data_IF_883034977767
#
_entry.id   IF_883034977767
#
_cell.length_a   1.000
_cell.length_b   1.000
_cell.length_c   1.000
_cell.angle_alpha   90.00
_cell.angle_beta   90.00
_cell.angle_gamma   90.00
#
_symmetry.space_group_name_H-M   'P 1'
#
loop_
_entity.id
_entity.type
_entity.pdbx_description
1 polymer ?
#
# COMPACT_ATOMS: atom_id res chain seq x y z
N UNK A 1 -8.64 43.51 -6.01
CA UNK A 1 -9.45 44.43 -7.10
C UNK A 1 -8.68 44.02 -8.31
N UNK A 2 -8.96 43.03 -9.12
CA UNK A 2 -9.98 42.79 -10.11
C UNK A 2 -9.47 42.78 -11.80
N UNK A 3 -9.51 41.31 -12.20
CA UNK A 3 -9.58 41.32 -13.80
C UNK A 3 -8.31 42.00 -14.39
N UNK A 4 -7.38 40.96 -15.27
CA UNK A 4 -7.67 40.12 -16.05
C UNK A 4 -8.50 40.53 -17.78
N UNK A 5 -7.54 40.39 -18.51
CA UNK A 5 -7.94 39.95 -19.96
C UNK A 5 -6.83 39.60 -20.73
N UNK A 6 -6.83 38.55 -21.45
CA UNK A 6 -6.87 37.18 -22.25
C UNK A 6 -5.62 38.11 -23.17
N UNK A 7 -5.03 36.72 -24.29
CA UNK A 7 -5.17 37.32 -25.77
C UNK A 7 -3.84 36.47 -26.00
N UNK A 8 -3.57 35.04 -26.13
CA UNK A 8 -2.85 34.38 -27.57
C UNK A 8 -3.30 33.05 -26.82
N UNK A 9 -4.18 32.41 -28.36
CA UNK A 9 -4.27 31.41 -27.93
C UNK A 9 -2.61 30.53 -28.86
N UNK A 10 -2.34 28.70 -28.11
CA UNK A 10 -1.16 28.80 -28.92
C UNK A 10 -0.07 28.30 -27.93
N UNK A 11 -0.58 27.60 -26.75
CA UNK A 11 0.74 27.16 -25.93
C UNK A 11 -0.11 25.38 -25.12
N UNK A 12 0.43 24.38 -25.66
CA UNK A 12 0.04 23.04 -25.59
C UNK A 12 0.70 22.71 -24.66
N UNK A 13 0.69 22.64 -23.27
CA UNK A 13 0.87 22.45 -22.18
C UNK A 13 1.62 20.75 -22.20
N UNK A 14 3.18 20.75 -21.34
CA UNK A 14 3.53 19.41 -21.79
C UNK A 14 3.09 18.30 -20.85
N UNK A 15 1.79 18.74 -20.33
CA UNK A 15 1.30 17.97 -19.57
C UNK A 15 -0.21 17.92 -19.49
N UNK A 16 -0.86 17.14 -20.56
CA UNK A 16 -2.26 16.97 -20.71
C UNK A 16 -2.67 15.30 -20.39
N UNK A 17 -3.28 15.19 -19.57
CA UNK A 17 -4.30 14.03 -19.90
C UNK A 17 -4.42 12.23 -20.51
N UNK A 18 -3.04 12.13 -20.32
CA UNK A 18 -2.58 10.69 -20.46
C UNK A 18 -2.04 10.12 -19.82
N UNK A 19 -2.34 8.99 -19.22
CA UNK A 19 -1.47 8.23 -18.07
C UNK A 19 -0.26 7.53 -18.88
N UNK A 20 0.84 7.00 -18.46
CA UNK A 20 1.79 6.37 -19.07
C UNK A 20 1.59 5.65 -20.31
N UNK A 21 1.87 6.35 -21.70
CA UNK A 21 1.98 5.79 -22.90
C UNK A 21 3.40 6.10 -22.97
N UNK A 22 4.70 5.04 -22.43
CA UNK A 22 6.11 5.00 -23.20
C UNK A 22 5.69 4.80 -24.47
N UNK A 23 5.67 5.83 -25.77
CA UNK A 23 5.53 6.04 -27.14
C UNK A 23 7.01 5.90 -27.49
N UNK A 24 7.42 4.69 -27.78
CA UNK A 24 8.97 4.36 -29.02
C UNK A 24 7.96 4.14 -30.15
N UNK A 25 8.08 4.88 -31.17
CA UNK A 25 8.56 4.94 -32.74
C UNK A 25 7.47 5.55 -33.28
N UNK A 26 7.87 6.39 -34.14
CA UNK A 26 7.47 7.56 -35.40
C UNK A 26 9.04 8.20 -36.34
N UNK A 27 8.93 7.56 -37.19
CA UNK A 27 9.85 7.97 -38.41
C UNK A 27 9.54 9.74 -38.45
N UNK A 28 10.12 10.53 -38.49
CA UNK A 28 10.06 11.98 -38.75
C UNK A 28 10.69 12.84 -38.44
N UNK A 29 11.16 13.88 -39.26
CA UNK A 29 12.13 15.07 -39.09
C UNK A 29 12.26 16.30 -37.94
N UNK A 30 11.86 15.55 -37.38
CA UNK A 30 11.39 16.67 -35.78
C UNK A 30 12.84 16.34 -35.03
N UNK A 31 13.28 17.19 -34.35
CA UNK A 31 14.30 17.11 -32.85
C UNK A 31 13.26 16.16 -32.42
N UNK A 32 13.84 15.44 -31.56
CA UNK A 32 13.55 14.43 -30.29
C UNK A 32 13.08 15.43 -29.31
N UNK A 33 11.56 15.70 -28.54
CA UNK A 33 11.32 16.18 -27.37
C UNK A 33 12.82 16.26 -26.12
N UNK A 34 13.39 18.02 -26.26
CA UNK A 34 14.10 18.33 -24.95
C UNK A 34 13.56 16.96 -24.05
N UNK A 35 14.51 15.92 -23.49
CA UNK A 35 13.83 15.00 -22.66
C UNK A 35 14.52 15.75 -21.29
N UNK A 36 14.03 15.81 -20.30
CA UNK A 36 14.59 16.36 -18.92
C UNK A 36 15.40 14.99 -19.29
N UNK A 37 17.11 15.51 -18.57
CA UNK A 37 18.31 14.43 -18.63
C UNK A 37 18.74 14.50 -17.46
N UNK A 38 18.76 13.43 -16.71
CA UNK A 38 19.87 13.50 -15.33
C UNK A 38 20.21 14.20 -15.09
N UNK A 39 21.01 15.29 -15.84
CA UNK A 39 21.92 16.24 -15.69
C UNK A 39 21.01 17.19 -14.88
N UNK A 40 20.04 17.71 -14.83
CA UNK A 40 19.35 18.89 -14.66
C UNK A 40 18.41 18.25 -13.74
N UNK A 41 17.71 17.21 -13.65
CA UNK A 41 17.35 16.88 -11.90
C UNK A 41 18.71 16.84 -11.04
N UNK A 42 19.96 16.52 -10.99
CA UNK A 42 21.17 16.22 -10.58
C UNK A 42 21.31 17.75 -9.97
N UNK A 43 21.29 19.00 -10.77
CA UNK A 43 21.39 20.43 -11.00
C UNK A 43 20.11 20.93 -9.68
N UNK A 44 18.51 20.55 -10.10
CA UNK A 44 18.06 20.97 -9.47
C UNK A 44 17.48 21.08 -8.01
N UNK A 45 17.47 19.26 -7.69
CA UNK A 45 18.28 18.85 -6.50
C UNK A 45 19.29 19.47 -5.84
N UNK A 46 20.17 19.65 -6.38
CA UNK A 46 21.28 20.29 -5.71
C UNK A 46 21.09 21.90 -5.34
N UNK A 47 20.19 22.49 -6.43
CA UNK A 47 19.47 24.19 -5.72
C UNK A 47 18.79 23.90 -4.42
N UNK A 48 18.03 23.10 -4.46
CA UNK A 48 16.79 22.62 -3.39
C UNK A 48 17.81 22.03 -2.36
N UNK A 49 18.97 21.39 -2.10
CA UNK A 49 19.68 21.06 -0.64
C UNK A 49 20.51 22.00 -0.32
N UNK A 50 20.71 23.15 -1.19
CA UNK A 50 21.47 24.41 -1.11
C UNK A 50 20.66 25.35 -0.33
N UNK A 51 19.57 25.50 -0.32
CA UNK A 51 18.42 26.58 -0.41
C UNK A 51 17.95 25.70 1.19
N UNK A 52 17.25 24.71 1.61
CA UNK A 52 17.31 24.22 2.35
C UNK A 52 17.96 24.28 3.43
N UNK A 53 19.61 24.13 3.09
CA UNK A 53 20.87 24.07 4.09
C UNK A 53 20.63 25.45 4.19
N UNK A 54 20.57 26.77 3.54
CA UNK A 54 20.26 27.57 3.95
C UNK A 54 19.18 28.19 5.14
N UNK A 55 18.35 27.73 4.60
CA UNK A 55 17.18 27.81 5.57
C UNK A 55 16.98 26.84 6.99
N UNK A 56 18.27 26.19 7.10
CA UNK A 56 18.49 25.17 8.60
C UNK A 56 17.07 24.20 8.42
N UNK A 57 16.80 24.09 7.09
CA UNK A 57 15.72 22.48 7.04
C UNK A 57 16.33 21.35 6.76
N UNK A 58 16.28 20.26 7.33
CA UNK A 58 16.74 18.78 6.91
C UNK A 58 15.82 18.43 5.72
N UNK A 59 16.49 17.67 4.78
CA UNK A 59 16.03 17.27 3.44
C UNK A 59 16.26 15.62 3.09
N UNK A 60 16.76 15.10 4.07
CA UNK A 60 17.24 13.29 4.01
C UNK A 60 16.43 12.67 2.92
N UNK A 61 15.28 12.60 2.53
CA UNK A 61 14.68 12.00 1.41
C UNK A 61 15.36 12.57 -0.11
N UNK A 62 15.21 14.16 0.15
CA UNK A 62 15.84 14.90 -1.47
C UNK A 62 17.13 14.34 -1.42
N UNK A 63 18.16 14.44 -0.18
CA UNK A 63 19.66 14.11 -0.04
C UNK A 63 19.27 12.65 -0.85
N UNK A 64 19.41 12.03 -0.70
CA UNK A 64 18.97 10.30 -0.72
C UNK A 64 18.75 10.31 -2.20
N UNK A 65 17.60 10.94 -2.71
CA UNK A 65 16.79 10.57 -4.42
C UNK A 65 18.56 11.38 -4.91
N UNK A 66 19.04 12.82 -4.74
CA UNK A 66 20.58 13.65 -4.71
C UNK A 66 21.34 12.32 -5.60
N UNK A 67 21.74 11.98 -4.77
CA UNK A 67 22.60 10.39 -4.69
C UNK A 67 22.39 9.54 -5.49
N UNK A 68 21.15 9.16 -5.78
CA UNK A 68 20.69 8.12 -7.01
C UNK A 68 21.09 8.89 -8.56
N UNK A 69 20.85 10.40 -8.41
CA UNK A 69 21.05 10.88 -9.63
C UNK A 69 22.74 11.08 -9.90
N UNK A 70 23.76 11.14 -8.56
CA UNK A 70 25.05 11.51 -8.73
C UNK A 70 25.28 9.59 -8.94
N UNK A 71 25.09 9.08 -8.95
CA UNK A 71 25.45 7.91 -9.44
C UNK A 71 24.82 7.11 -10.70
N UNK A 72 23.81 7.43 -10.95
CA UNK A 72 23.48 7.73 -12.44
C UNK A 72 24.36 8.12 -13.39
N UNK A 73 24.69 9.76 -13.12
CA UNK A 73 25.88 10.75 -13.92
C UNK A 73 27.43 9.74 -14.08
N UNK A 74 27.64 8.88 -12.58
CA UNK A 74 28.52 8.31 -12.36
C UNK A 74 28.95 6.86 -13.76
N UNK A 75 27.60 6.78 -13.93
CA UNK A 75 27.53 5.78 -15.05
C UNK A 75 27.88 6.01 -16.54
N UNK A 76 27.64 7.84 -16.87
CA UNK A 76 27.75 8.30 -17.85
C UNK A 76 26.20 8.55 -18.20
N UNK A 77 25.26 8.39 -18.10
CA UNK A 77 24.08 9.03 -18.29
C UNK A 77 23.40 10.42 -17.76
N UNK A 78 24.43 11.03 -17.90
CA UNK A 78 24.04 12.79 -17.64
C UNK A 78 22.96 13.44 -18.50
N UNK A 79 23.04 13.09 -19.59
CA UNK A 79 22.79 13.64 -20.78
C UNK A 79 21.43 12.67 -21.38
N UNK A 80 20.96 11.51 -20.69
CA UNK A 80 19.92 10.64 -20.87
C UNK A 80 18.91 11.21 -19.88
N UNK A 81 17.44 10.86 -20.16
CA UNK A 81 16.41 11.07 -19.66
C UNK A 81 16.39 10.62 -18.64
N UNK A 82 15.82 11.31 -17.07
CA UNK A 82 15.72 10.82 -15.96
C UNK A 82 15.29 9.74 -15.21
N UNK A 83 14.62 9.22 -16.35
CA UNK A 83 13.85 7.98 -16.01
C UNK A 83 14.83 6.62 -15.97
N UNK A 84 16.65 6.88 -16.58
CA UNK A 84 17.62 6.36 -16.49
C UNK A 84 18.47 6.14 -14.99
N UNK A 85 17.97 7.37 -14.37
CA UNK A 85 18.21 6.71 -12.99
C UNK A 85 17.75 5.30 -12.46
N UNK A 86 17.28 4.32 -12.63
CA UNK A 86 16.50 3.40 -12.37
C UNK A 86 18.33 2.39 -12.99
N UNK A 87 18.88 2.86 -14.04
CA UNK A 87 20.27 1.99 -14.34
C UNK A 87 21.23 2.24 -13.25
N UNK A 88 21.28 3.35 -12.49
CA UNK A 88 21.77 3.22 -11.16
C UNK A 88 21.45 1.47 -10.50
N UNK A 89 20.61 1.55 -10.14
CA UNK A 89 19.95 0.38 -9.15
C UNK A 89 20.13 -0.94 -10.14
N UNK A 90 19.72 -1.12 -11.62
CA UNK A 90 20.57 -2.17 -12.37
C UNK A 90 22.15 -2.53 -12.38
N UNK A 91 22.52 -1.86 -12.21
CA UNK A 91 24.32 -1.78 -12.17
C UNK A 91 24.59 -2.26 -10.27
N UNK A 92 23.82 -2.28 -9.55
CA UNK A 92 24.34 -3.03 -8.47
C UNK A 92 23.30 -4.48 -7.86
N UNK A 93 22.38 -4.47 -8.69
CA UNK A 93 21.47 -5.61 -8.79
C UNK A 93 21.25 -6.31 -9.42
N UNK A 94 21.93 -5.87 -10.43
CA UNK A 94 22.01 -7.25 -12.23
C UNK A 94 21.31 -7.10 -12.37
N UNK A 95 19.54 -6.76 -12.03
CA UNK A 95 18.45 -7.29 -12.60
C UNK A 95 18.03 -5.68 -13.39
N UNK A 96 17.64 -6.04 -14.81
CA UNK A 96 16.91 -5.11 -15.60
C UNK A 96 15.76 -4.86 -15.34
N UNK A 97 15.45 -3.40 -15.32
CA UNK A 97 14.15 -3.13 -15.32
C UNK A 97 13.77 -2.77 -17.11
N UNK A 98 12.34 -3.08 -17.41
CA UNK A 98 12.24 -3.76 -18.60
C UNK A 98 11.76 -4.79 -19.50
N UNK A 99 12.06 -5.87 -18.59
CA UNK A 99 11.26 -7.44 -18.92
C UNK A 99 12.52 -7.52 -20.39
N UNK A 100 12.29 -9.19 -20.66
CA UNK A 100 13.18 -9.45 -21.65
C UNK A 100 12.91 -8.77 -23.16
N UNK A 101 13.63 -8.75 -23.83
CA UNK A 101 13.66 -7.98 -24.98
C UNK A 101 12.53 -8.67 -26.12
N UNK A 102 11.54 -8.11 -26.31
CA UNK A 102 10.08 -8.34 -26.35
C UNK A 102 9.06 -7.34 -26.08
N UNK A 103 9.00 -6.39 -26.77
CA UNK A 103 8.17 -5.11 -26.11
C UNK A 103 6.54 -5.66 -26.40
N UNK A 104 5.94 -6.20 -25.79
CA UNK A 104 4.37 -6.42 -25.36
C UNK A 104 3.92 -5.08 -24.82
N UNK A 105 3.19 -4.31 -25.02
CA UNK A 105 2.51 -3.25 -24.47
C UNK A 105 2.14 -3.89 -22.92
N UNK A 106 2.52 -3.37 -21.76
CA UNK A 106 1.49 -3.69 -20.18
C UNK A 106 -0.02 -3.48 -20.80
N UNK A 107 -0.45 -5.06 -21.09
CA UNK A 107 -1.63 -5.50 -20.64
C UNK A 107 -1.70 -5.49 -19.13
N UNK A 108 -3.02 -4.64 -18.94
CA UNK A 108 -3.25 -4.96 -17.00
C UNK A 108 -3.29 -6.60 -16.71
N UNK A 109 -3.40 -7.04 -16.04
CA UNK A 109 -3.22 -8.53 -15.48
C UNK A 109 -5.08 -8.39 -15.27
N UNK A 110 -5.76 -9.38 -16.31
CA UNK A 110 -7.30 -9.78 -16.40
C UNK A 110 -7.71 -8.96 -14.94
N UNK A 111 -8.57 -8.06 -14.52
CA UNK A 111 -9.03 -7.87 -13.20
C UNK A 111 -9.94 -9.55 -13.13
N UNK A 112 -10.22 -9.84 -11.67
CA UNK A 112 -10.73 -10.88 -11.60
C UNK A 112 -12.52 -11.07 -11.84
N UNK A 113 -12.38 -9.83 -12.11
CA UNK A 113 -13.94 -9.90 -12.86
C UNK A 113 -13.73 -10.02 -14.60
N UNK A 114 -12.87 -10.12 -15.46
CA UNK A 114 -12.53 -10.22 -16.96
C UNK A 114 -12.99 -11.65 -16.80
N UNK A 115 -12.38 -12.66 -16.03
CA UNK A 115 -13.04 -14.25 -16.33
C UNK A 115 -13.82 -14.26 -15.87
N UNK A 116 -14.96 -13.65 -15.75
CA UNK A 116 -16.31 -14.27 -15.61
C UNK A 116 -17.05 -13.80 -16.43
N UNK A 117 -16.74 -14.87 -17.73
CA UNK A 117 -18.16 -15.19 -18.34
C UNK A 117 -18.83 -17.09 -18.33
N UNK A 118 -19.21 -17.56 -17.58
CA UNK A 118 -20.71 -18.62 -17.96
C UNK A 118 -21.25 -18.58 -16.30
N UNK A 119 -22.43 -18.98 -16.50
CA UNK A 119 -22.86 -19.81 -15.46
C UNK A 119 -22.39 -20.93 -14.28
N UNK A 120 -21.58 -21.07 -13.97
CA UNK A 120 -21.27 -21.79 -12.65
C UNK A 120 -21.51 -20.87 -11.17
N UNK A 121 -22.70 -22.17 -10.90
CA UNK A 121 -23.62 -21.67 -9.44
C UNK A 121 -22.55 -21.88 -8.50
N UNK A 122 -21.76 -20.59 -7.51
CA UNK A 122 -21.13 -20.24 -6.59
C UNK A 122 -21.71 -21.08 -5.69
N UNK A 123 -21.02 -21.81 -5.09
CA UNK A 123 -21.91 -22.54 -3.95
C UNK A 123 -21.66 -21.76 -2.79
N UNK A 124 -22.72 -20.93 -2.08
CA UNK A 124 -22.20 -20.18 -0.72
C UNK A 124 -21.30 -20.59 0.10
N UNK A 125 -20.45 -19.86 0.63
CA UNK A 125 -19.75 -20.40 1.78
C UNK A 125 -19.89 -19.99 2.87
N UNK A 126 -19.83 -21.06 4.01
CA UNK A 126 -19.29 -20.41 5.50
C UNK A 126 -18.42 -19.60 5.78
N UNK A 127 -18.08 -18.44 5.89
CA UNK A 127 -17.09 -17.62 6.30
C UNK A 127 -16.52 -16.86 7.52
N UNK A 128 -15.35 -17.06 7.98
CA UNK A 128 -14.79 -16.81 9.23
C UNK A 128 -13.92 -15.28 8.92
N UNK A 129 -14.20 -13.98 9.64
CA UNK A 129 -13.33 -12.74 8.93
C UNK A 129 -12.22 -12.94 10.54
N UNK A 130 -11.07 -12.90 10.70
CA UNK A 130 -10.27 -12.80 11.97
C UNK A 130 -9.58 -11.07 11.94
N UNK A 131 -10.13 -10.42 12.66
CA UNK A 131 -9.85 -8.92 12.85
C UNK A 131 -10.39 -8.55 12.27
N UNK A 132 -11.49 -7.44 13.16
CA UNK A 132 -12.33 -7.11 12.56
C UNK A 132 -13.01 -5.51 12.64
N UNK A 133 -11.42 -5.03 12.89
CA UNK A 133 -11.32 -3.44 13.13
C UNK A 133 -11.70 -2.71 11.74
N UNK A 134 -10.75 -1.77 11.60
CA UNK A 134 -11.56 -0.61 10.53
C UNK A 134 -11.45 -1.28 9.00
N UNK A 135 -9.89 -1.76 8.79
CA UNK A 135 -10.27 -2.85 7.54
C UNK A 135 -11.21 -4.07 7.15
N UNK A 136 -10.87 -5.10 8.48
CA UNK A 136 -11.86 -6.67 8.65
C UNK A 136 -12.98 -5.99 9.05
N UNK A 137 -13.54 -5.14 9.60
CA UNK A 137 -15.12 -4.81 9.63
C UNK A 137 -15.34 -4.60 8.40
N UNK A 138 -14.97 -3.40 7.50
CA UNK A 138 -15.10 -3.36 6.16
C UNK A 138 -15.69 -4.57 5.10
N UNK A 139 -14.91 -5.64 5.62
CA UNK A 139 -14.30 -6.39 4.47
C UNK A 139 -15.75 -7.38 4.95
N UNK A 140 -15.99 -7.84 6.23
CA UNK A 140 -17.03 -8.47 7.12
C UNK A 140 -18.40 -8.11 6.30
N UNK A 141 -18.67 -6.86 6.51
CA UNK A 141 -20.14 -6.64 6.13
C UNK A 141 -20.28 -6.19 4.61
N UNK A 142 -19.18 -6.30 4.01
CA UNK A 142 -19.38 -6.26 2.43
C UNK A 142 -19.61 -7.74 1.52
N UNK A 143 -18.69 -8.73 3.01
CA UNK A 143 -19.33 -10.43 2.74
C UNK A 143 -20.47 -10.36 2.81
N UNK A 144 -21.74 -9.83 4.01
CA UNK A 144 -22.69 -9.90 4.40
C UNK A 144 -23.78 -9.73 3.26
N UNK A 145 -23.30 -8.57 2.34
CA UNK A 145 -24.54 -8.41 0.85
C UNK A 145 -23.58 -9.53 0.07
N UNK A 146 -22.54 -10.53 -0.14
CA UNK A 146 -22.33 -11.37 -1.33
C UNK A 146 -22.94 -12.69 -1.25
N UNK A 147 -23.82 -12.76 -2.45
CA UNK A 147 -24.43 -14.32 -3.18
C UNK A 147 -23.18 -15.34 -2.41
N UNK A 148 -22.20 -15.22 -2.61
CA UNK A 148 -21.09 -15.99 -2.67
C UNK A 148 -20.79 -16.39 -1.41
N UNK A 149 -21.79 -15.72 0.13
CA UNK A 149 -21.73 -16.38 1.30
C UNK A 149 -23.25 -16.66 1.78
N UNK A 150 -22.81 -17.75 2.72
CA UNK A 150 -23.98 -18.58 3.38
C UNK A 150 -23.92 -18.23 4.49
N UNK A 151 -22.90 -18.30 5.87
CA UNK A 151 -23.08 -17.11 6.59
C UNK A 151 -21.63 -16.49 6.75
N UNK A 152 -21.74 -15.54 7.44
CA UNK A 152 -20.41 -14.68 7.84
C UNK A 152 -20.30 -14.69 9.59
N UNK A 153 -18.72 -15.01 10.24
CA UNK A 153 -18.93 -14.98 11.35
C UNK A 153 -17.56 -13.94 11.71
N UNK A 154 -17.64 -12.86 12.62
CA UNK A 154 -16.42 -12.06 12.86
C UNK A 154 -15.76 -12.42 14.41
N UNK A 155 -14.53 -12.46 14.30
CA UNK A 155 -13.64 -12.56 15.57
C UNK A 155 -12.64 -11.41 15.67
N UNK A 156 -12.66 -10.62 16.77
CA UNK A 156 -11.44 -9.59 17.18
C UNK A 156 -11.69 -9.97 18.75
N UNK A 157 -10.66 -9.32 19.39
CA UNK A 157 -10.42 -9.23 21.03
C UNK A 157 -11.18 -8.33 21.45
N UNK A 158 -11.93 -7.55 20.51
CA UNK A 158 -12.65 -6.55 20.83
C UNK A 158 -14.22 -7.10 20.90
N UNK A 159 -14.49 -7.29 22.07
CA UNK A 159 -15.51 -7.46 22.78
C UNK A 159 -17.19 -6.41 21.55
N UNK A 160 -17.00 -5.40 21.92
CA UNK A 160 -17.95 -4.46 21.32
C UNK A 160 -17.55 -4.43 19.91
N UNK A 161 -16.38 -4.43 19.26
CA UNK A 161 -16.50 -4.88 17.64
C UNK A 161 -17.26 -6.34 17.52
N UNK A 162 -17.00 -6.94 17.93
CA UNK A 162 -17.67 -8.44 17.79
C UNK A 162 -19.13 -8.56 18.00
N UNK A 163 -19.68 -7.89 19.30
CA UNK A 163 -20.85 -7.94 19.32
C UNK A 163 -21.95 -7.05 18.51
N UNK A 164 -21.00 -5.89 18.16
CA UNK A 164 -21.92 -5.01 16.87
C UNK A 164 -21.91 -5.90 15.45
N UNK A 165 -20.99 -6.39 14.99
CA UNK A 165 -20.84 -7.17 13.95
C UNK A 165 -22.04 -8.19 13.68
N UNK A 166 -22.05 -9.30 14.83
CA UNK A 166 -22.99 -10.52 15.15
C UNK A 166 -24.27 -9.82 15.08
N UNK A 167 -24.86 -8.67 15.11
CA UNK A 167 -25.83 -7.80 15.16
C UNK A 167 -26.50 -7.48 13.64
N UNK A 168 -25.69 -7.13 13.03
CA UNK A 168 -25.55 -6.87 11.19
C UNK A 168 -25.53 -8.25 11.02
N UNK A 169 -24.48 -9.28 11.40
CA UNK A 169 -25.13 -10.58 10.79
C UNK A 169 -26.10 -10.86 10.59
N UNK A 170 -27.34 -10.84 12.16
CA UNK A 170 -28.02 -11.19 12.38
C UNK A 170 -29.46 -10.39 11.82
N UNK A 171 -29.19 -9.19 11.49
CA UNK A 171 -30.25 -8.35 10.77
C UNK A 171 -29.87 -9.09 9.18
N UNK A 172 -28.73 -8.92 8.74
CA UNK A 172 -28.28 -9.54 7.41
C UNK A 172 -29.00 -11.30 7.24
N UNK A 173 -29.30 -11.96 8.31
CA UNK A 173 -29.74 -13.32 8.28
C UNK A 173 -28.49 -14.07 7.34
N UNK A 174 -27.24 -13.44 8.17
CA UNK A 174 -25.88 -14.55 7.47
C UNK A 174 -25.05 -14.59 8.86
N UNK A 175 -25.83 -14.81 10.08
CA UNK A 175 -25.04 -14.77 11.39
C UNK A 175 -24.43 -16.49 11.42
N UNK A 176 -23.49 -16.71 11.72
CA UNK A 176 -23.49 -18.42 12.45
C UNK A 176 -23.79 -17.85 13.81
N UNK A 177 -24.56 -18.60 14.28
CA UNK A 177 -24.88 -18.62 15.78
C UNK A 177 -25.67 -17.29 16.20
N UNK A 178 -26.18 -17.29 17.82
CA UNK A 178 -26.71 -16.57 17.97
C UNK A 178 -25.60 -15.59 19.18
N UNK A 179 -24.43 -16.26 19.62
CA UNK A 179 -23.40 -15.64 20.80
C UNK A 179 -22.74 -15.08 20.19
N UNK A 180 -21.98 -14.13 21.01
CA UNK A 180 -20.20 -13.44 20.43
C UNK A 180 -19.55 -14.47 20.84
N UNK A 181 -18.70 -15.09 19.44
CA UNK A 181 -17.10 -16.18 19.94
C UNK A 181 -16.45 -15.21 20.49
N UNK A 182 -16.01 -15.87 21.74
CA UNK A 182 -14.85 -15.12 22.40
C UNK A 182 -13.80 -15.87 21.82
N UNK A 183 -13.73 -17.66 21.88
CA UNK A 183 -12.45 -17.71 21.48
C UNK A 183 -12.35 -18.23 19.95
N UNK A 184 -11.23 -19.16 19.49
CA UNK A 184 -11.00 -18.78 18.07
C UNK A 184 -11.61 -20.30 17.53
N UNK A 185 -11.79 -21.20 18.63
CA UNK A 185 -12.30 -22.49 18.12
C UNK A 185 -14.12 -22.01 18.32
N UNK A 186 -14.31 -21.31 18.94
CA UNK A 186 -15.96 -21.00 18.67
C UNK A 186 -16.13 -20.55 17.45
N UNK A 187 -15.03 -19.40 17.06
CA UNK A 187 -15.85 -18.72 15.36
C UNK A 187 -14.90 -19.42 14.48
N UNK A 188 -13.92 -20.33 14.19
CA UNK A 188 -13.86 -21.40 13.61
C UNK A 188 -14.20 -22.64 13.80
N UNK A 189 -15.31 -23.15 13.14
CA UNK A 189 -15.61 -24.59 13.11
C UNK A 189 -15.47 -25.61 11.89
N UNK A 190 -15.42 -26.95 12.20
CA UNK A 190 -15.71 -28.00 11.17
C UNK A 190 -16.61 -27.23 9.66
N UNK A 191 -17.49 -26.94 9.85
CA UNK A 191 -18.68 -25.72 8.95
C UNK A 191 -17.86 -24.95 8.13
N UNK A 192 -16.41 -24.22 8.61
CA UNK A 192 -15.81 -22.79 8.19
C UNK A 192 -15.18 -23.96 6.58
N UNK A 193 -15.56 -22.84 5.87
CA UNK A 193 -14.79 -22.93 4.35
C UNK A 193 -13.68 -21.76 4.24
N UNK A 194 -13.92 -20.74 4.64
CA UNK A 194 -12.78 -20.19 4.25
C UNK A 194 -12.56 -19.04 5.41
N UNK A 195 -11.51 -18.70 6.20
CA UNK A 195 -11.10 -17.72 6.80
C UNK A 195 -10.66 -16.31 6.40
N UNK A 196 -10.87 -15.05 6.41
CA UNK A 196 -10.03 -14.05 6.36
C UNK A 196 -9.37 -13.99 7.07
N UNK A 197 -8.05 -13.51 7.10
CA UNK A 197 -6.61 -12.93 8.14
C UNK A 197 -7.02 -11.43 7.58
N UNK A 198 -7.30 -10.30 8.64
CA UNK A 198 -7.13 -8.73 8.79
C UNK A 198 -6.76 -8.49 10.30
N UNK A 199 -5.14 -8.80 10.33
CA UNK A 199 -4.02 -8.31 11.65
C UNK A 199 -3.41 -7.02 11.35
N UNK A 200 -2.82 -6.81 12.05
CA UNK A 200 -1.69 -5.83 12.48
C UNK A 200 -0.58 -6.50 11.84
N UNK A 201 0.06 -7.51 12.09
CA UNK A 201 1.33 -7.87 11.99
C UNK A 201 1.65 -9.14 11.93
N UNK A 202 2.56 -9.82 10.96
CA UNK A 202 3.01 -11.44 11.45
C UNK A 202 3.10 -12.12 12.74
N UNK A 203 3.30 -11.49 13.66
CA UNK A 203 3.63 -11.88 14.67
C UNK A 203 1.94 -12.45 15.38
N UNK A 204 0.80 -11.51 14.93
CA UNK A 204 -0.42 -12.01 15.53
C UNK A 204 -0.78 -13.07 14.52
N UNK A 205 -0.46 -12.93 12.79
CA UNK A 205 -0.46 -13.92 11.99
C UNK A 205 -0.42 -15.25 12.53
N UNK A 206 1.15 -15.26 12.65
CA UNK A 206 1.89 -16.74 13.28
C UNK A 206 0.82 -16.99 14.65
N UNK A 207 0.61 -16.53 15.57
CA UNK A 207 -0.43 -16.68 17.03
C UNK A 207 -1.54 -17.39 16.67
N UNK A 208 -2.39 -16.46 15.13
CA UNK A 208 -3.59 -16.74 14.94
C UNK A 208 -3.55 -18.55 14.21
N UNK A 209 -2.91 -18.43 13.47
CA UNK A 209 -2.51 -19.48 12.56
C UNK A 209 -2.08 -21.01 12.97
N UNK A 210 -0.51 -20.94 13.92
CA UNK A 210 -0.07 -21.38 14.35
C UNK A 210 0.33 -21.26 15.74
N UNK A 211 0.37 -20.71 16.57
CA UNK A 211 0.17 -20.50 18.07
C UNK A 211 -0.80 -21.56 18.93
N UNK A 212 -0.37 -20.87 20.31
CA UNK A 212 -1.24 -22.24 21.37
C UNK A 212 -1.33 -23.71 21.19
N UNK A 213 -2.12 -23.84 22.05
CA UNK A 213 -1.56 -25.63 22.53
C UNK A 213 -2.18 -26.08 21.10
N UNK A 214 -2.75 -27.34 21.21
CA UNK A 214 -3.09 -28.14 19.98
C UNK A 214 -4.77 -28.01 20.64
N UNK A 215 -5.30 -27.70 19.09
CA UNK A 215 -6.90 -26.79 18.86
C UNK A 215 -6.99 -25.61 19.56
N UNK A 216 -5.80 -24.79 19.37
CA UNK A 216 -6.11 -23.00 19.18
C UNK A 216 -5.75 -22.66 18.65
N UNK A 217 -5.59 -22.86 17.16
CA UNK A 217 -5.14 -22.50 16.07
C UNK A 217 -5.87 -22.93 14.58
N UNK A 218 -5.59 -21.67 13.71
CA UNK A 218 -6.46 -22.31 12.23
C UNK A 218 -5.50 -23.52 11.88
N UNK A 219 -4.46 -23.47 12.09
CA UNK A 219 -3.88 -24.80 10.92
C UNK A 219 -5.07 -26.08 11.92
N UNK A 220 -4.59 -26.29 13.31
CA UNK A 220 -5.64 -26.98 13.86
C UNK A 220 -7.37 -27.06 13.79
N UNK A 221 -7.97 -26.42 13.69
CA UNK A 221 -9.10 -26.33 13.83
C UNK A 221 -9.76 -26.23 12.36
N UNK A 222 -9.11 -25.83 10.82
CA UNK A 222 -9.54 -26.17 9.88
C UNK A 222 -9.67 -27.04 9.28
N UNK A 223 -10.63 -28.01 8.65
CA UNK A 223 -10.60 -29.13 7.91
C UNK A 223 -9.89 -28.72 6.55
N UNK A 224 -9.39 -30.36 5.97
CA UNK A 224 -8.81 -30.26 4.46
C UNK A 224 -9.90 -29.96 3.50
N UNK A 225 -9.26 -28.87 2.56
CA UNK A 225 -10.18 -28.51 1.52
C UNK A 225 -10.68 -27.41 1.92
N UNK A 226 -10.47 -26.55 2.92
CA UNK A 226 -10.48 -25.32 3.31
C UNK A 226 -9.89 -23.84 3.01
N UNK A 227 -10.16 -22.83 3.08
CA UNK A 227 -8.84 -22.05 2.52
C UNK A 227 -8.85 -21.14 3.92
N UNK A 228 -7.19 -20.55 3.86
CA UNK A 228 -7.05 -18.87 4.41
C UNK A 228 -6.50 -18.39 3.63
N UNK A 229 -7.31 -17.30 3.46
CA UNK A 229 -7.14 -15.97 3.18
C UNK A 229 -6.41 -14.26 3.80
N UNK A 230 -5.32 -14.63 3.40
CA UNK A 230 -4.30 -13.29 3.98
C UNK A 230 -4.50 -12.14 3.60
N UNK A 231 -5.28 -11.17 4.48
CA UNK A 231 -5.42 -9.74 3.99
C UNK A 231 -4.57 -8.70 4.85
N UNK A 232 -3.44 -9.60 5.28
CA UNK A 232 -2.51 -8.79 6.75
C UNK A 232 -1.50 -8.32 5.93
N UNK A 233 -0.71 -7.40 5.71
CA UNK A 233 0.46 -6.94 5.15
C UNK A 233 1.52 -7.57 6.03
N UNK A 234 2.46 -9.17 5.76
CA UNK A 234 3.23 -9.25 6.55
C UNK A 234 4.34 -9.77 5.26
N UNK A 235 5.54 -9.95 5.21
CA UNK A 235 6.72 -10.74 4.81
C UNK A 235 6.67 -11.50 3.45
N UNK A 236 7.26 -11.31 2.59
CA UNK A 236 6.95 -12.51 1.39
C UNK A 236 6.98 -13.99 1.43
N UNK A 237 8.58 -14.48 2.39
CA UNK A 237 9.33 -15.11 2.97
C UNK A 237 8.03 -15.88 4.10
N UNK A 238 7.48 -15.22 4.87
CA UNK A 238 6.53 -15.55 6.01
C UNK A 238 5.09 -15.74 5.27
N UNK A 239 4.91 -15.57 4.24
CA UNK A 239 3.56 -15.53 3.26
C UNK A 239 4.19 -17.13 2.48
N UNK A 240 5.25 -17.38 2.05
CA UNK A 240 4.92 -18.22 1.60
C UNK A 240 5.34 -19.63 2.73
N UNK A 241 5.92 -19.56 3.61
CA UNK A 241 6.07 -20.91 4.85
C UNK A 241 4.72 -21.07 5.25
N UNK A 242 4.05 -19.84 5.18
CA UNK A 242 2.67 -20.37 5.91
C UNK A 242 1.96 -20.44 5.09
N UNK A 243 1.87 -20.70 3.97
CA UNK A 243 1.31 -21.47 2.64
C UNK A 243 1.65 -23.06 3.21
N UNK A 244 3.20 -23.10 2.83
CA UNK A 244 3.22 -24.73 2.86
C UNK A 244 3.11 -25.80 3.93
N UNK A 245 2.66 -24.63 5.33
CA UNK A 245 2.33 -25.35 6.58
C UNK A 245 1.15 -25.46 6.13
N UNK A 246 -0.12 -25.05 5.68
CA UNK A 246 -1.64 -25.06 5.44
C UNK A 246 -1.54 -26.35 4.67
N UNK A 247 -0.73 -26.13 3.23
CA UNK A 247 -0.94 -27.26 2.18
C UNK A 247 -0.24 -28.74 3.08
N UNK A 248 0.66 -28.95 3.98
CA UNK A 248 0.80 -29.85 4.31
C UNK A 248 0.00 -30.58 5.22
N UNK A 249 -1.76 -29.92 5.60
CA UNK A 249 -3.01 -30.32 6.00
C UNK A 249 -4.00 -30.40 5.46
N UNK A 250 -3.55 -29.96 3.89
CA UNK A 250 -4.41 -30.00 2.69
C UNK A 250 -5.55 -28.43 2.70
N UNK A 251 -5.47 -27.77 3.67
CA UNK A 251 -5.67 -26.30 3.84
C UNK A 251 -5.27 -25.33 2.37
N UNK A 252 -5.97 -24.33 1.45
CA UNK A 252 -5.50 -23.98 0.73
C UNK A 252 -5.19 -22.84 1.24
N UNK A 253 -4.30 -21.92 0.76
CA UNK A 253 -4.10 -20.70 1.45
C UNK A 253 -3.87 -19.50 0.13
N UNK A 254 -4.49 -18.41 -0.15
CA UNK A 254 -4.07 -16.91 -0.68
C UNK A 254 -3.47 -15.91 0.06
N UNK A 255 -2.52 -15.53 -0.51
CA UNK A 255 -1.71 -14.08 -0.32
C UNK A 255 -2.53 -12.85 -0.74
N UNK A 256 -3.20 -12.71 -0.39
CA UNK A 256 -4.15 -11.05 -0.59
C UNK A 256 -4.23 -9.62 0.17
N UNK A 257 -2.68 -9.14 0.50
CA UNK A 257 -2.94 -8.12 0.89
C UNK A 257 -3.83 -7.19 -0.11
N UNK A 258 -4.01 -5.89 1.26
CA UNK A 258 -5.09 -4.81 0.62
C UNK A 258 -4.74 -3.40 0.27
N UNK A 259 -5.24 -2.68 -0.50
CA UNK A 259 -4.81 -1.03 -0.17
C UNK A 259 -6.56 -0.44 -0.21
N UNK A 260 -6.35 0.52 0.34
CA UNK A 260 -7.33 1.59 -0.21
C UNK A 260 -7.69 2.36 1.25
N UNK A 261 -7.77 1.93 2.54
CA UNK A 261 -7.65 2.67 3.46
C UNK A 261 -9.59 2.12 3.84
N UNK A 262 -9.74 2.54 5.30
CA UNK A 262 -11.21 1.95 6.01
C UNK A 262 -12.24 2.79 5.11
N UNK A 263 -11.80 3.79 4.24
CA UNK A 263 -13.06 4.62 3.69
C UNK A 263 -13.57 3.80 2.50
N UNK A 264 -12.42 2.83 1.78
CA UNK A 264 -13.21 1.85 0.35
C UNK A 264 -13.40 0.68 1.47
N UNK A 265 -13.02 0.36 2.15
CA UNK A 265 -12.96 -0.87 3.27
C UNK A 265 -14.58 -0.97 3.38
N UNK A 266 -15.34 -0.02 3.74
CA UNK A 266 -16.31 -0.01 4.27
C UNK A 266 -17.44 0.48 2.97
N UNK A 267 -16.98 0.89 2.06
CA UNK A 267 -18.04 0.60 0.78
C UNK A 267 -17.64 -0.88 -0.22
N UNK A 268 -16.38 -1.89 -0.04
CA UNK A 268 -16.40 -2.71 -0.91
C UNK A 268 -15.68 -2.36 -1.74
N UNK A 269 -14.97 -1.28 -2.21
CA UNK A 269 -13.92 -0.47 -2.87
C UNK A 269 -12.67 -1.11 -2.82
N UNK A 270 -12.11 -1.98 -1.82
CA UNK A 270 -10.81 -2.13 -1.99
C UNK A 270 -9.77 -2.62 -3.16
N UNK A 271 -8.38 -2.37 -3.18
CA UNK A 271 -7.64 -2.86 -4.37
C UNK A 271 -6.81 -4.19 -3.64
N UNK A 272 -7.35 -5.46 -4.28
CA UNK A 272 -6.61 -6.33 -3.68
C UNK A 272 -5.52 -7.23 -4.35
N UNK A 273 -5.02 -7.54 -3.56
CA UNK A 273 -3.08 -8.31 -4.41
C UNK A 273 -3.00 -9.89 -4.18
N UNK A 274 -4.15 -10.61 -4.73
CA UNK A 274 -4.30 -11.84 -4.27
C UNK A 274 -3.24 -12.89 -5.65
N UNK A 275 -2.77 -13.94 -4.48
CA UNK A 275 -1.14 -14.73 -5.46
C UNK A 275 -1.86 -16.13 -4.20
N UNK A 276 -1.99 -17.12 -5.22
CA UNK A 276 -2.17 -18.40 -4.85
C UNK A 276 -2.14 -19.46 -5.67
N UNK A 277 -2.13 -20.80 -5.78
CA UNK A 277 -2.65 -22.01 -6.77
C UNK A 277 -4.03 -21.64 -7.19
N UNK A 278 -4.23 -22.62 -8.16
CA UNK A 278 -5.31 -22.06 -9.09
C UNK A 278 -6.71 -22.43 -8.44
N UNK A 279 -6.61 -23.73 -7.46
CA UNK A 279 -7.52 -24.39 -6.30
C UNK A 279 -7.99 -23.13 -5.83
N UNK A 280 -6.92 -22.65 -4.64
CA UNK A 280 -7.11 -21.73 -3.66
C UNK A 280 -7.35 -20.34 -4.38
N UNK A 281 -6.84 -19.89 -5.46
CA UNK A 281 -7.55 -18.74 -5.79
C UNK A 281 -9.18 -19.09 -6.24
N UNK A 282 -9.41 -20.00 -7.13
CA UNK A 282 -11.15 -20.71 -7.31
C UNK A 282 -11.81 -20.41 -6.05
N UNK A 283 -11.43 -20.60 -4.99
CA UNK A 283 -12.18 -21.07 -4.04
C UNK A 283 -12.38 -19.07 -3.43
N UNK A 284 -11.16 -18.67 -3.28
CA UNK A 284 -11.24 -16.95 -3.22
C UNK A 284 -11.65 -16.07 -3.64
N UNK A 285 -11.63 -16.23 -4.88
CA UNK A 285 -12.22 -14.94 -5.75
C UNK A 285 -13.37 -14.13 -5.84
N UNK A 286 -15.07 -15.37 -5.40
CA UNK A 286 -16.18 -14.86 -5.17
C UNK A 286 -15.81 -14.09 -3.76
N UNK A 287 -14.96 -14.29 -2.72
CA UNK A 287 -15.29 -13.98 -1.71
C UNK A 287 -14.60 -11.82 -2.08
N UNK A 288 -13.38 -12.12 -2.58
CA UNK A 288 -12.50 -11.01 -3.11
C UNK A 288 -13.51 -10.09 -3.76
N UNK A 289 -13.76 -10.60 -4.67
CA UNK A 289 -15.19 -9.85 -5.25
C UNK A 289 -16.19 -9.03 -4.95
N UNK A 290 -16.52 -9.27 -3.74
CA UNK A 290 -17.50 -9.36 -2.62
C UNK A 290 -16.73 -8.00 -1.98
N UNK A 291 -15.53 -7.87 -1.54
CA UNK A 291 -14.60 -6.86 -0.52
C UNK A 291 -13.90 -6.14 -1.50
N UNK A 292 -13.57 -6.34 -2.96
CA UNK A 292 -12.89 -5.28 -3.28
C UNK A 292 -13.13 -4.98 -5.26
N UNK A 293 -13.26 -3.49 -5.42
CA UNK A 293 -13.49 -3.22 -6.72
C UNK A 293 -12.58 -3.38 -7.69
N UNK A 294 -11.00 -3.94 -7.17
CA UNK A 294 -9.92 -3.90 -8.04
C UNK A 294 -9.00 -5.46 -7.23
N UNK A 295 -9.75 -6.68 -7.80
CA UNK A 295 -8.92 -7.59 -7.50
C UNK A 295 -8.08 -8.27 -8.34
N UNK A 296 -6.66 -8.06 -8.21
CA UNK A 296 -5.50 -8.25 -8.78
C UNK A 296 -5.06 -9.74 -8.62
N UNK A 297 -4.72 -10.78 -9.42
CA UNK A 297 -4.44 -11.99 -9.51
C UNK A 297 -3.40 -11.85 -9.97
N UNK A 298 -1.77 -12.01 -9.22
CA UNK A 298 -0.66 -11.91 -9.59
C UNK A 298 -0.23 -13.48 -9.18
N UNK A 299 0.43 -13.67 -10.44
CA UNK A 299 0.91 -15.03 -11.01
C UNK A 299 2.15 -15.67 -9.83
N UNK A 300 2.75 -16.59 -9.52
CA UNK A 300 3.51 -16.83 -8.63
C UNK A 300 3.72 -17.57 -7.39
N UNK A 301 2.20 -17.36 -7.14
CA UNK A 301 1.76 -18.37 -5.41
C UNK A 301 2.10 -17.49 -4.76
N UNK A 302 1.92 -17.66 -3.14
CA UNK A 302 1.87 -17.05 -2.32
C UNK A 302 3.38 -16.27 -1.96
N UNK A 303 2.99 -15.48 -1.60
CA UNK A 303 4.16 -14.21 -0.97
C UNK A 303 4.33 -13.33 -1.90
N UNK A 304 3.76 -13.88 -3.48
CA UNK A 304 3.35 -12.40 -4.41
C UNK A 304 3.05 -11.23 -4.25
N UNK A 305 1.98 -11.50 -3.50
CA UNK A 305 0.79 -10.72 -3.31
C UNK A 305 1.61 -9.76 -2.07
N UNK A 306 2.16 -10.49 -1.18
CA UNK A 306 2.83 -9.95 -0.16
C UNK A 306 3.79 -8.93 -0.87
N UNK A 307 4.54 -9.56 -1.77
CA UNK A 307 5.88 -8.83 -2.77
C UNK A 307 5.22 -7.63 -3.30
N UNK A 308 4.47 -7.43 -3.85
CA UNK A 308 3.96 -6.46 -4.98
C UNK A 308 2.87 -5.19 -3.61
N UNK A 309 2.56 -5.54 -2.90
CA UNK A 309 2.73 -4.88 -1.27
C UNK A 309 3.41 -4.04 -0.81
N UNK A 310 4.77 -5.00 -0.81
CA UNK A 310 5.62 -4.86 0.19
C UNK A 310 6.28 -3.08 -0.89
N UNK A 311 6.41 -3.68 -2.45
CA UNK A 311 6.61 -2.37 -3.76
C UNK A 311 6.21 -1.03 -3.32
N UNK A 312 4.20 -1.46 -3.35
CA UNK A 312 3.57 -0.08 -2.89
C UNK A 312 3.71 0.63 -1.89
N UNK A 313 4.33 -0.25 -0.26
CA UNK A 313 4.53 0.23 0.48
C UNK A 313 5.81 1.26 0.95
N UNK A 314 6.18 0.61 0.28
CA UNK A 314 8.20 1.50 0.21
C UNK A 314 7.66 3.08 -1.07
N UNK A 315 6.33 3.09 -1.44
CA UNK A 315 5.94 4.35 -2.29
C UNK A 315 5.37 4.97 -1.42
N UNK A 316 4.41 4.36 -0.56
CA UNK A 316 3.40 4.59 0.17
C UNK A 316 4.05 5.81 1.01
N UNK A 317 5.36 4.94 1.88
CA UNK A 317 6.18 5.62 3.06
C UNK A 317 6.98 6.93 2.50
N UNK A 318 7.81 6.56 1.17
CA UNK A 318 8.47 7.75 0.85
C UNK A 318 7.85 8.16 0.52
N UNK A 319 6.25 8.25 -0.18
CA UNK A 319 5.30 9.69 -0.16
C UNK A 319 4.79 10.63 0.80
N UNK A 320 4.88 9.86 1.80
CA UNK A 320 3.84 10.56 3.13
C UNK A 320 5.22 11.40 3.87
N UNK A 321 6.39 10.58 3.62
CA UNK A 321 7.73 11.72 4.24
C UNK A 321 8.01 12.48 3.49
N UNK A 322 7.85 12.34 2.01
CA UNK A 322 8.06 13.32 1.41
C UNK A 322 7.23 14.56 1.24
N UNK A 323 5.90 14.23 1.42
CA UNK A 323 4.99 15.40 2.13
C UNK A 323 5.38 16.22 3.19
N UNK A 324 5.73 15.51 4.71
CA UNK A 324 6.11 16.07 5.65
C UNK A 324 7.34 17.40 5.52
N UNK A 325 8.50 16.72 4.32
CA UNK A 325 9.47 17.51 4.40
C UNK A 325 9.90 18.27 3.51
N UNK A 326 8.40 18.28 2.49
CA UNK A 326 8.33 19.39 1.49
C UNK A 326 7.19 20.40 2.04
N UNK A 327 5.77 20.60 2.82
CA UNK A 327 5.65 21.18 3.66
C UNK A 327 6.03 21.82 5.06
N UNK A 328 7.05 21.42 5.69
CA UNK A 328 8.01 21.84 6.68
C UNK A 328 9.04 22.34 5.91
N UNK A 329 9.31 22.10 5.18
CA UNK A 329 10.76 22.89 4.09
C UNK A 329 9.76 24.24 3.86
N UNK A 330 8.67 24.60 3.04
CA UNK A 330 7.95 25.06 2.94
C UNK A 330 7.41 26.46 4.16
N UNK A 331 7.00 26.16 4.87
CA UNK A 331 6.80 26.73 6.11
C UNK A 331 8.15 27.13 6.52
N UNK A 332 9.25 27.08 6.51
CA UNK A 332 10.55 27.02 7.17
C UNK A 332 11.16 28.47 6.37
N UNK A 333 10.60 28.17 5.39
CA UNK A 333 10.68 29.31 4.07
C UNK A 333 9.83 30.84 3.92
N UNK A 334 9.16 30.63 5.23
CA UNK A 334 7.91 31.76 5.09
C UNK A 334 6.92 31.35 4.35
N UNK A 335 6.17 30.19 3.63
CA UNK A 335 5.20 30.26 2.49
C UNK A 335 4.69 29.32 3.19
N UNK A 336 3.14 30.28 3.11
CA UNK A 336 2.28 29.07 3.81
C UNK A 336 1.95 27.86 3.43
N UNK A 337 2.02 26.75 4.07
CA UNK A 337 1.84 24.83 3.67
C UNK A 337 0.57 24.90 2.80
N UNK A 338 -0.35 26.07 3.77
CA UNK A 338 -1.97 25.50 2.65
C UNK A 338 -1.96 25.79 1.11
N UNK A 339 -1.16 26.86 0.52
CA UNK A 339 -0.97 27.36 -0.30
C UNK A 339 -0.07 26.85 -1.12
N UNK A 340 1.34 25.98 -0.36
CA UNK A 340 2.31 25.20 -1.21
C UNK A 340 1.38 23.47 -1.29
N UNK A 341 0.30 23.01 -0.71
CA UNK A 341 -0.46 22.29 -0.42
C UNK A 341 -1.31 22.21 -1.98
N UNK A 342 -2.03 22.95 -2.26
CA UNK A 342 -3.06 23.79 -3.18
C UNK A 342 -2.09 23.73 -4.96
N UNK A 343 -1.06 24.44 -4.60
CA UNK A 343 -0.11 24.43 -5.82
C UNK A 343 0.43 23.09 -6.55
N UNK A 344 0.89 22.28 -5.61
CA UNK A 344 1.49 21.09 -5.78
C UNK A 344 0.66 20.54 -6.43
N UNK A 345 -0.56 19.62 -6.03
CA UNK A 345 -1.32 18.93 -5.94
C UNK A 345 -1.87 18.79 -7.47
N UNK A 346 -1.85 20.91 -8.20
CA UNK A 346 -2.01 20.43 -9.64
C UNK A 346 -0.67 20.38 -10.22
N UNK A 347 0.10 19.85 -10.58
CA UNK A 347 1.80 20.15 -10.49
C UNK A 347 1.96 18.69 -10.79
N UNK A 348 3.58 18.16 -11.32
CA UNK A 348 3.74 17.16 -11.45
C UNK A 348 4.83 16.68 -10.18
N UNK A 349 4.66 17.57 -9.24
CA UNK A 349 5.32 17.03 -7.54
C UNK A 349 4.19 16.08 -6.58
N UNK A 350 2.92 16.01 -7.18
CA UNK A 350 1.36 15.35 -6.53
C UNK A 350 1.91 14.21 -6.73
N UNK A 351 1.14 13.52 -5.28
CA UNK A 351 1.23 12.19 -5.33
C UNK A 351 -0.42 11.67 -4.42
N UNK A 352 -0.38 10.68 -4.47
CA UNK A 352 -1.85 10.22 -3.66
C UNK A 352 -1.45 10.67 -1.98
N UNK A 353 -0.77 10.26 -1.96
CA UNK A 353 -0.50 10.89 -0.24
C UNK A 353 0.39 12.08 -0.10
N UNK A 354 0.59 12.64 -0.89
CA UNK A 354 0.51 13.76 -0.81
C UNK A 354 -0.93 14.89 -0.41
N UNK A 355 -1.58 14.31 -1.61
CA UNK A 355 -2.96 15.15 -1.51
C UNK A 355 -3.11 14.32 -0.16
N UNK A 356 -3.55 13.32 0.45
CA UNK A 356 -4.35 12.69 1.58
C UNK A 356 -3.53 13.37 2.82
N UNK A 357 -2.27 12.97 2.80
CA UNK A 357 -1.58 12.73 4.36
C UNK A 357 -1.30 14.54 4.11
N UNK A 358 -0.92 15.14 3.20
CA UNK A 358 -0.59 16.62 3.10
C UNK A 358 -2.08 17.85 3.96
N UNK A 359 -2.86 17.56 3.16
CA UNK A 359 -4.30 18.19 3.99
C UNK A 359 -4.51 17.59 5.05
N UNK A 360 -4.04 15.98 6.02
CA UNK A 360 -4.44 16.39 7.17
C UNK A 360 -3.12 17.01 8.08
N UNK A 361 -1.74 17.15 7.47
CA UNK A 361 -0.70 17.63 7.85
C UNK A 361 -1.17 19.46 8.25
N UNK A 362 -1.51 19.89 7.50
CA UNK A 362 -2.03 21.10 7.72
C UNK A 362 -3.46 21.45 8.30
N UNK A 363 -3.67 20.35 8.69
CA UNK A 363 -5.53 20.59 9.15
C UNK A 363 -5.24 21.40 10.27
N UNK A 364 -6.83 21.97 10.65
CA UNK A 364 -6.37 22.73 12.33
C UNK A 364 -6.65 21.35 12.86
N UNK A 365 -6.19 21.20 14.23
CA UNK A 365 -6.29 20.30 15.32
C UNK A 365 -5.49 19.14 14.93
N UNK A 366 -6.21 18.19 15.45
CA UNK A 366 -4.94 16.57 15.50
C UNK A 366 -6.25 15.71 14.86
N UNK A 367 -5.74 15.12 13.74
CA UNK A 367 -6.77 14.11 12.65
C UNK A 367 -7.03 13.18 13.54
N UNK A 368 -8.14 12.15 12.94
CA UNK A 368 -8.43 11.21 12.87
C UNK A 368 -7.71 10.11 12.24
N UNK A 369 -7.45 9.23 13.63
CA UNK A 369 -6.31 8.38 13.20
C UNK A 369 -7.08 7.49 12.03
N UNK A 370 -6.64 6.91 10.81
CA UNK A 370 -6.86 6.78 9.33
C UNK A 370 -5.70 5.29 9.15
N UNK A 371 -4.59 5.60 9.60
CA UNK A 371 -3.36 4.96 9.55
C UNK A 371 -2.10 5.93 10.72
N UNK A 372 -2.06 4.29 11.57
CA UNK A 372 -0.88 5.00 12.50
C UNK A 372 0.49 5.29 11.79
N UNK A 373 1.26 5.61 13.05
CA UNK A 373 2.61 5.82 12.81
C UNK A 373 3.41 4.10 12.60
N UNK A 374 3.25 3.67 13.76
CA UNK A 374 3.91 2.33 14.19
C UNK A 374 3.40 1.52 12.71
N UNK A 375 1.79 1.49 11.67
CA UNK A 375 1.95 0.99 10.74
C UNK A 375 2.70 1.07 9.65
N UNK A 376 3.21 2.15 9.24
CA UNK A 376 4.40 2.82 8.71
C UNK A 376 5.98 1.83 8.99
N UNK A 377 6.15 2.34 10.03
CA UNK A 377 7.28 1.58 11.10
C UNK A 377 7.35 0.12 11.07
N UNK A 378 6.45 -0.40 10.69
CA UNK A 378 6.01 -1.74 10.28
C UNK A 378 6.31 -2.24 8.86
N UNK A 379 5.63 -1.26 8.04
CA UNK A 379 5.48 -1.61 6.82
C UNK A 379 6.95 -1.68 5.77
N UNK A 380 7.84 -0.02 6.45
CA UNK A 380 8.68 0.17 5.96
C UNK A 380 9.95 -0.89 6.47
N UNK A 381 10.33 -1.52 7.62
CA UNK A 381 10.93 -2.75 8.57
C UNK A 381 10.98 -3.64 7.32
N UNK A 382 9.29 -4.15 7.05
CA UNK A 382 9.25 -5.31 5.64
C UNK A 382 10.37 -5.08 4.32
N UNK A 383 9.77 -3.81 4.00
CA UNK A 383 10.33 -3.16 3.02
C UNK A 383 12.50 -3.14 2.97
N UNK A 384 12.48 -2.64 4.21
CA UNK A 384 14.34 -2.85 4.36
C UNK A 384 14.92 -4.68 4.33
N UNK A 385 13.60 -5.28 5.20
CA UNK A 385 14.62 -6.26 5.74
C UNK A 385 14.05 -7.37 4.70
N UNK A 386 13.45 -7.52 3.85
CA UNK A 386 13.23 -7.90 2.41
C UNK A 386 13.92 -7.58 1.28
N UNK A 387 14.52 -6.43 1.35
CA UNK A 387 15.20 -5.47 -0.04
C UNK A 387 16.59 -6.01 0.53
N UNK A 388 17.10 -6.14 1.77
CA UNK A 388 17.98 -6.17 2.34
C UNK A 388 18.30 -7.83 1.76
N UNK A 389 17.54 -8.76 2.13
CA UNK A 389 17.73 -10.49 1.78
C UNK A 389 17.73 -10.56 0.29
N UNK A 390 17.29 -9.82 -0.84
CA UNK A 390 17.44 -9.10 -1.77
C UNK A 390 18.86 -8.79 -3.02
N UNK A 391 19.55 -8.05 -2.15
CA UNK A 391 20.76 -7.45 -2.04
C UNK A 391 20.26 -6.06 -3.07
N UNK A 392 18.90 -5.53 -2.65
CA UNK A 392 18.68 -4.29 -3.42
C UNK A 392 18.49 -2.86 -2.50
N UNK A 393 19.17 -2.12 -2.81
CA UNK A 393 19.29 -0.99 -2.12
C UNK A 393 18.27 -0.05 -2.39
N UNK A 394 17.65 0.27 -1.34
CA UNK A 394 16.27 1.47 -1.22
C UNK A 394 16.66 2.36 -0.11
N UNK A 395 17.80 3.21 -0.77
CA UNK A 395 18.05 4.80 0.21
C UNK A 395 16.92 5.09 1.32
N UNK A 396 16.44 5.55 -0.17
CA UNK A 396 15.18 6.58 -0.12
C UNK A 396 14.44 6.30 1.10
N UNK A 397 13.74 4.85 1.01
CA UNK A 397 12.90 4.15 2.36
C UNK A 397 13.73 4.23 3.38
N UNK A 398 15.08 3.64 3.34
CA UNK A 398 15.70 3.98 4.49
C UNK A 398 15.86 4.77 5.29
N UNK A 399 15.92 6.27 4.60
CA UNK A 399 16.08 7.86 4.84
C UNK A 399 13.96 7.78 5.58
N UNK A 400 13.02 7.44 4.96
CA UNK A 400 11.48 7.13 5.05
C UNK A 400 11.34 6.93 6.62
N UNK A 401 11.98 5.92 6.87
CA UNK A 401 11.88 4.94 8.19
C UNK A 401 12.21 5.42 9.32
N UNK A 402 13.36 5.75 9.14
CA UNK A 402 13.95 7.48 9.95
C UNK A 402 12.77 8.15 10.68
N UNK A 403 12.44 8.78 9.82
CA UNK A 403 11.33 9.78 9.98
C UNK A 403 10.32 8.93 11.00
N UNK A 404 9.64 7.77 10.45
CA UNK A 404 9.13 7.32 11.45
C UNK A 404 9.17 6.56 12.37
N UNK A 405 10.46 6.13 12.86
CA UNK A 405 10.90 5.49 13.89
C UNK A 405 11.45 6.68 14.83
N UNK A 406 11.53 8.58 14.28
CA UNK A 406 12.06 9.40 14.85
C UNK A 406 10.69 9.88 15.60
N UNK A 407 9.41 9.95 14.84
CA UNK A 407 8.00 10.14 15.30
C UNK A 407 7.76 8.99 16.15
N UNK A 408 7.91 7.78 16.41
CA UNK A 408 7.30 6.85 17.26
C UNK A 408 8.43 7.04 18.50
N UNK A 409 9.52 7.81 18.46
CA UNK A 409 10.37 7.99 19.42
C UNK A 409 9.73 8.99 20.16
N UNK A 410 9.10 10.33 19.29
CA UNK A 410 8.31 11.27 19.90
C UNK A 410 7.16 10.78 20.35
N UNK A 411 6.47 9.54 20.93
CA UNK A 411 5.22 9.13 22.07
C UNK A 411 4.20 9.05 20.41
N UNK A 412 4.45 9.26 19.03
CA UNK A 412 3.52 9.47 18.32
C UNK A 412 3.23 7.80 17.50
N UNK A 413 3.47 6.56 18.00
CA UNK A 413 3.60 5.71 16.91
C UNK A 413 1.91 5.24 17.06
N UNK A 414 0.91 5.89 18.30
CA UNK A 414 -0.57 5.09 17.87
C UNK A 414 -1.57 6.71 17.25
N UNK A 415 -0.70 8.07 16.57
CA UNK A 415 -1.34 8.66 16.22
C UNK A 415 -1.30 8.55 14.62
N UNK A 416 -1.93 9.23 13.91
CA UNK A 416 -1.91 9.58 12.84
C UNK A 416 -1.04 9.16 12.14
N UNK A 417 -0.48 8.85 10.79
CA UNK A 417 0.73 8.60 10.01
C UNK A 417 0.95 10.20 9.30
N UNK A 418 0.48 10.98 9.15
CA UNK A 418 0.56 12.30 8.91
C UNK A 418 1.29 13.24 9.68
N UNK A 419 1.38 12.65 11.38
CA UNK A 419 1.78 13.16 12.34
C UNK A 419 3.46 13.19 12.36
N UNK A 420 4.15 12.38 11.19
CA UNK A 420 5.30 12.53 11.06
C UNK A 420 6.37 13.99 10.63
N UNK A 421 4.84 14.43 10.25
CA UNK A 421 5.40 16.15 10.02
C UNK A 421 6.37 16.84 11.55
N UNK A 422 5.41 16.14 12.86
CA UNK A 422 5.99 16.54 13.65
C UNK A 422 7.34 16.59 13.82
N UNK A 423 7.78 15.49 13.35
CA UNK A 423 9.48 15.75 13.45
C UNK A 423 10.31 17.18 13.04
N UNK A 424 9.62 17.53 11.79
CA UNK A 424 10.41 18.16 11.13
C UNK A 424 9.33 19.58 12.18
N UNK A 425 8.54 19.59 12.01
CA UNK A 425 8.78 20.89 13.29
C UNK A 425 9.40 21.05 14.13
N UNK A 426 9.51 19.77 14.89
CA UNK A 426 10.42 19.54 16.02
C UNK A 426 12.25 19.87 15.88
N UNK A 427 12.25 19.96 14.53
CA UNK A 427 13.82 20.36 13.92
C UNK A 427 14.06 21.69 13.55
N UNK A 428 13.33 21.93 13.18
CA UNK A 428 12.97 23.46 12.43
C UNK A 428 12.49 24.61 13.36
N UNK A 429 11.64 24.23 14.15
CA UNK A 429 11.04 24.91 15.18
C UNK A 429 10.11 25.49 14.74
N UNK A 430 9.27 25.31 13.85
CA UNK A 430 8.57 25.69 12.60
C UNK A 430 7.37 25.07 12.70
N UNK A 431 6.14 25.38 12.85
CA UNK A 431 4.67 24.41 12.20
C UNK A 431 4.56 24.72 10.99
N UNK A 432 3.83 23.10 10.51
CA UNK A 432 2.85 23.79 9.23
C UNK A 432 1.93 24.13 9.46
N UNK A 433 1.31 24.05 10.64
CA UNK A 433 -0.37 23.86 10.82
C UNK A 433 -1.04 25.34 11.75
N UNK A 434 0.08 26.09 11.87
CA UNK A 434 -0.14 27.29 12.55
C UNK A 434 0.07 28.70 12.11
#
# INVERSE_FOLDING_TARGET
>A
MYDVVRGAAGMSWMFGDRGARMIWGGGGDRPPPVMSAVDIFLKDLGIVRSEAKAARSPVPLAAAAFQQFVAARGLGLGREDDSRVVKAYEAVTGVTVGGKKGGGEYSAPASAQDGTSSGTVVEPQDVTVVGIGAMGGGIARALLRADATKTVCGYDRSDSLASSFLEEAKEAGKARGNEVPRRLDEAVTNETDSVILVLVNERQCEEVCFGGQADDNLLSLMKSGSCVILCSTVTATWAKRAAERFAARGIRFVDCPISGGPARAKTGELTMMASGDDDSMARAVPLLNAAGRDVHVIPGGAGFGSTVKMVHQLLAGVHVVCAAEALALSAKTGIDPRQMYGIVNGAAGASWMFADRGGRMIAAGEPDVMSAVDIFVKDLDIVLSEAAALGCPVPIASAALQQFISAQGMGLGRKDDSQVIRVYEQITGVSAGR
#
